data_IF_946197456365
#
_entry.id   IF_946197456365
#
_cell.length_a   1.000
_cell.length_b   1.000
_cell.length_c   1.000
_cell.angle_alpha   90.00
_cell.angle_beta   90.00
_cell.angle_gamma   90.00
#
_symmetry.space_group_name_H-M   'P 1'
#
loop_
_entity.id
_entity.type
_entity.pdbx_description
1 polymer ?
#
# COMPACT_ATOMS: atom_id res chain seq x y z
N UNK A 1 -0.32 -6.89 2.41
CA UNK A 1 -0.89 -8.14 3.45
C UNK A 1 -0.23 -7.28 4.47
N UNK A 2 -0.52 -7.33 6.22
CA UNK A 2 -0.04 -7.12 6.75
C UNK A 2 0.43 -8.51 7.79
N UNK A 3 1.85 -7.88 8.28
CA UNK A 3 2.12 -8.72 9.62
C UNK A 3 1.44 -9.11 10.50
N UNK A 4 1.39 -10.23 10.72
CA UNK A 4 0.80 -11.18 12.55
C UNK A 4 0.52 -9.99 13.07
N UNK A 5 1.85 -9.20 14.22
CA UNK A 5 1.91 -8.31 14.81
C UNK A 5 1.31 -7.08 14.32
N UNK A 6 0.96 -6.47 13.40
CA UNK A 6 0.63 -5.47 12.46
C UNK A 6 -1.15 -5.49 12.36
N UNK A 7 -1.31 -3.97 12.96
CA UNK A 7 -2.53 -3.23 12.87
C UNK A 7 -3.33 -2.91 12.44
N UNK A 8 -3.90 -2.07 11.96
CA UNK A 8 -4.65 -1.21 11.18
C UNK A 8 -5.36 -1.54 9.73
N UNK A 9 -5.43 -0.71 8.48
CA UNK A 9 -5.68 -1.18 7.71
C UNK A 9 -5.81 -1.76 6.59
N UNK A 10 -6.81 -2.45 6.25
CA UNK A 10 -6.32 -3.92 5.74
C UNK A 10 -7.59 -3.58 4.69
N UNK A 11 -7.61 -3.10 3.77
CA UNK A 11 -8.78 -3.42 1.96
C UNK A 11 -9.27 -4.65 1.97
N UNK A 12 -10.30 -5.12 2.24
CA UNK A 12 -10.98 -5.88 2.21
C UNK A 12 -12.14 -5.63 0.49
N UNK A 13 -11.29 -6.41 -0.64
CA UNK A 13 -12.29 -6.32 -1.99
C UNK A 13 -13.40 -7.48 -1.95
N UNK A 14 -14.60 -7.41 -1.98
CA UNK A 14 -15.37 -8.10 -2.25
C UNK A 14 -16.50 -8.60 -3.52
N UNK A 15 -16.66 -9.48 -4.24
CA UNK A 15 -17.39 -9.69 -5.18
C UNK A 15 -16.53 -8.93 -6.86
N UNK A 16 -17.07 -8.07 -7.22
CA UNK A 16 -16.73 -7.20 -8.48
C UNK A 16 -15.58 -6.19 -7.76
N UNK A 17 -15.82 -5.65 -6.98
CA UNK A 17 -14.61 -4.73 -6.08
C UNK A 17 -12.83 -5.35 -5.95
N UNK A 18 -13.26 -6.81 -6.49
CA UNK A 18 -11.77 -7.94 -6.74
C UNK A 18 -11.00 -7.09 -7.71
N UNK A 19 -11.58 -6.70 -8.67
CA UNK A 19 -10.88 -6.29 -9.92
C UNK A 19 -10.19 -4.77 -9.35
N UNK A 20 -10.54 -4.62 -8.87
CA UNK A 20 -9.70 -2.71 -8.03
C UNK A 20 -8.73 -3.07 -7.00
N UNK A 21 -8.13 -4.19 -6.56
CA UNK A 21 -7.40 -4.76 -5.76
C UNK A 21 -5.59 -4.31 -7.00
N UNK A 22 -5.46 -4.31 -7.62
CA UNK A 22 -4.52 -3.82 -8.65
C UNK A 22 -4.14 -2.75 -8.25
N UNK A 23 -5.30 -1.64 -8.02
CA UNK A 23 -4.71 -0.21 -8.04
C UNK A 23 -4.81 0.08 -6.64
N UNK A 24 -5.13 -0.84 -5.54
CA UNK A 24 -4.84 -0.83 -4.65
C UNK A 24 -3.10 -1.14 -3.95
N UNK A 25 -3.09 -2.30 -4.40
CA UNK A 25 -1.93 -2.66 -4.23
C UNK A 25 -0.74 -1.45 -4.66
N UNK A 26 -0.96 -0.82 -5.69
CA UNK A 26 0.00 0.34 -6.00
C UNK A 26 -0.40 1.68 -5.13
N UNK A 27 -1.48 1.72 -4.41
CA UNK A 27 -1.75 3.18 -3.90
C UNK A 27 -0.77 3.43 -2.75
N UNK A 28 -0.03 4.17 -2.19
CA UNK A 28 0.62 5.07 -0.95
C UNK A 28 0.04 4.10 0.38
N UNK A 29 1.31 4.42 1.06
CA UNK A 29 0.61 3.84 2.96
C UNK A 29 1.54 4.34 3.73
N UNK A 30 0.44 4.86 4.91
CA UNK A 30 1.10 5.92 5.83
C UNK A 30 1.30 4.36 6.83
N UNK A 31 2.18 4.50 8.19
CA UNK A 31 2.73 3.53 8.76
C UNK A 31 2.76 4.30 10.64
N UNK A 32 2.40 3.89 11.22
CA UNK A 32 3.30 3.91 12.66
C UNK A 32 3.62 3.17 13.38
N UNK A 33 4.70 2.83 13.90
CA UNK A 33 5.47 2.11 14.57
C UNK A 33 6.48 2.36 15.41
N UNK A 34 7.00 1.28 16.41
CA UNK A 34 7.94 1.22 17.18
C UNK A 34 9.14 0.84 16.77
N UNK A 35 10.37 1.31 17.09
CA UNK A 35 11.53 0.91 17.33
C UNK A 35 11.80 0.02 18.73
N UNK A 36 12.25 -1.26 19.37
CA UNK A 36 13.09 -1.14 20.53
C UNK A 36 14.39 -1.37 20.33
N UNK A 37 14.92 -1.11 21.18
CA UNK A 37 16.38 -1.04 20.93
C UNK A 37 16.95 -2.45 21.77
N UNK A 38 18.01 -2.52 21.74
CA UNK A 38 19.00 -3.79 21.97
C UNK A 38 18.89 -4.70 21.97
N UNK A 39 17.76 -5.29 20.56
CA UNK A 39 17.62 -7.07 20.33
C UNK A 39 17.64 -6.52 18.93
N UNK A 40 18.23 -7.34 18.20
CA UNK A 40 17.51 -7.85 16.66
C UNK A 40 17.52 -9.02 16.72
N UNK A 41 16.35 -9.28 15.74
CA UNK A 41 15.34 -10.88 15.85
C UNK A 41 15.94 -10.54 13.96
N UNK A 42 15.41 -12.33 13.81
CA UNK A 42 15.74 -12.88 12.38
C UNK A 42 14.58 -12.15 11.76
N UNK A 43 13.41 -12.09 12.12
CA UNK A 43 12.15 -11.68 11.56
C UNK A 43 12.24 -10.33 11.07
N UNK A 44 12.90 -9.12 12.04
CA UNK A 44 13.56 -7.90 12.27
C UNK A 44 12.05 -7.29 13.19
N UNK A 45 10.76 -8.28 13.67
CA UNK A 45 9.98 -7.69 14.58
C UNK A 45 10.07 -8.64 16.10
N UNK A 46 9.02 -8.44 16.52
CA UNK A 46 9.35 -8.72 18.11
C UNK A 46 9.14 -10.25 18.25
N UNK A 47 8.01 -11.03 16.97
CA UNK A 47 7.41 -12.29 16.83
C UNK A 47 9.32 -13.29 16.52
N UNK A 48 10.06 -12.61 15.97
CA UNK A 48 11.07 -13.50 15.43
C UNK A 48 11.85 -13.86 16.81
N UNK A 49 12.95 -15.16 16.45
CA UNK A 49 14.09 -15.11 17.69
C UNK A 49 15.06 -14.22 17.56
N UNK A 50 15.67 -13.77 19.33
CA UNK A 50 16.96 -13.23 19.10
C UNK A 50 17.79 -13.37 18.36
N UNK A 51 19.02 -12.96 17.53
CA UNK A 51 19.95 -12.92 16.83
C UNK A 51 20.84 -12.38 17.18
N UNK A 52 20.88 -10.96 17.54
CA UNK A 52 21.75 -10.28 18.53
C UNK A 52 21.53 -9.41 20.03
N UNK A 53 22.20 -9.25 20.70
CA UNK A 53 21.61 -8.21 21.75
C UNK A 53 22.91 -6.99 22.33
N UNK A 54 22.72 -6.09 22.86
CA UNK A 54 23.60 -5.21 23.13
C UNK A 54 23.14 -3.79 24.05
N UNK A 55 23.71 -3.61 24.71
CA UNK A 55 23.52 -2.64 25.63
C UNK A 55 23.24 -1.06 24.85
N UNK A 56 23.93 -1.12 23.77
CA UNK A 56 24.27 0.25 23.17
C UNK A 56 22.46 1.07 22.80
N UNK A 57 22.40 2.14 22.87
CA UNK A 57 21.40 2.74 22.44
C UNK A 57 21.93 3.73 21.43
N UNK A 58 21.10 4.25 20.69
CA UNK A 58 21.79 5.83 20.30
C UNK A 58 21.20 6.86 20.77
N UNK A 59 22.00 7.73 20.50
CA UNK A 59 21.81 9.48 20.41
C UNK A 59 20.15 9.90 19.92
N UNK A 60 19.50 10.70 20.56
CA UNK A 60 18.41 10.94 19.62
C UNK A 60 18.42 12.12 18.65
N UNK A 61 19.71 12.66 18.98
CA UNK A 61 20.25 13.53 17.43
C UNK A 61 20.90 12.84 16.95
N UNK A 62 21.29 11.88 17.12
CA UNK A 62 22.07 10.34 15.40
C UNK A 62 20.73 10.13 15.21
N UNK A 63 19.57 9.34 15.67
CA UNK A 63 18.61 9.39 15.15
C UNK A 63 18.13 9.98 14.60
N UNK A 64 17.76 11.21 14.76
CA UNK A 64 17.02 12.87 14.00
C UNK A 64 18.25 12.55 12.66
N UNK A 65 19.54 12.82 12.42
CA UNK A 65 20.28 12.94 11.65
C UNK A 65 20.39 11.43 10.77
N UNK A 66 20.19 10.21 11.05
CA UNK A 66 20.15 9.33 10.37
C UNK A 66 18.93 9.16 9.47
N UNK A 67 17.69 9.28 10.01
CA UNK A 67 16.26 9.38 8.90
C UNK A 67 16.16 10.22 7.75
N UNK A 68 16.96 11.45 7.23
CA UNK A 68 16.99 11.44 5.85
C UNK A 68 17.32 10.91 4.86
N UNK A 69 18.42 10.11 5.01
CA UNK A 69 19.19 9.33 4.44
C UNK A 69 18.08 8.31 3.63
N UNK A 70 16.89 7.70 4.45
CA UNK A 70 15.51 7.25 4.17
C UNK A 70 14.50 7.57 3.56
N UNK A 71 14.54 9.23 3.69
CA UNK A 71 13.73 9.52 2.30
C UNK A 71 14.34 9.90 0.94
N UNK A 72 13.16 9.70 0.34
CA UNK A 72 13.43 9.46 -1.42
C UNK A 72 13.34 8.05 -2.02
N UNK A 73 14.36 7.67 -3.00
CA UNK A 73 14.22 6.93 -3.52
C UNK A 73 15.35 5.83 -3.00
N UNK A 74 15.24 5.03 -2.37
CA UNK A 74 15.81 4.07 -1.23
C UNK A 74 16.43 2.31 -1.48
N UNK A 75 17.43 2.14 -1.58
CA UNK A 75 17.80 0.54 -2.00
C UNK A 75 17.26 -0.48 -0.98
N UNK A 76 16.31 -1.28 -0.64
CA UNK A 76 15.79 -1.98 0.43
C UNK A 76 16.01 -3.55 0.08
N UNK A 77 16.73 -4.27 1.07
CA UNK A 77 16.44 -5.57 1.14
C UNK A 77 15.34 -6.45 1.87
N UNK A 78 14.59 -6.60 1.95
CA UNK A 78 13.43 -7.31 2.00
C UNK A 78 13.75 -8.03 3.42
N UNK A 79 13.01 -8.56 4.23
CA UNK A 79 13.24 -9.66 5.31
C UNK A 79 13.17 -10.51 4.57
N UNK A 80 14.08 -11.80 5.56
CA UNK A 80 13.65 -13.18 4.92
C UNK A 80 12.38 -13.61 5.18
N UNK A 81 11.33 -13.30 6.20
CA UNK A 81 10.15 -13.13 6.54
C UNK A 81 9.15 -12.45 5.61
N UNK A 82 8.88 -12.69 4.50
CA UNK A 82 8.01 -12.28 3.75
C UNK A 82 7.50 -12.88 2.48
N UNK A 83 6.39 -12.42 2.03
CA UNK A 83 5.67 -12.97 0.69
C UNK A 83 6.31 -13.35 -0.37
N UNK A 84 7.59 -12.64 -0.36
CA UNK A 84 8.32 -12.54 -1.99
C UNK A 84 8.46 -13.98 -2.04
N UNK A 85 8.66 -14.63 -3.35
CA UNK A 85 8.60 -15.82 -3.80
C UNK A 85 10.34 -15.72 -4.52
N UNK A 86 10.84 -16.80 -4.37
CA UNK A 86 12.43 -17.36 -4.75
C UNK A 86 12.26 -18.84 -4.69
N UNK A 87 12.76 -18.81 -6.39
CA UNK A 87 12.15 -20.16 -7.22
C UNK A 87 10.96 -20.92 -7.07
N UNK A 88 9.70 -19.66 -6.57
CA UNK A 88 8.62 -20.27 -7.01
C UNK A 88 7.98 -20.63 -5.63
N UNK A 89 8.59 -20.68 -4.43
CA UNK A 89 8.65 -20.97 -2.80
C UNK A 89 8.70 -19.21 -2.34
N UNK A 90 7.60 -19.25 -1.74
CA UNK A 90 7.15 -18.02 -0.57
C UNK A 90 8.59 -17.88 0.19
N UNK A 91 9.77 -16.74 0.25
CA UNK A 91 10.76 -17.13 1.50
C UNK A 91 10.59 -17.17 3.20
N UNK A 92 9.21 -16.34 3.63
CA UNK A 92 8.78 -17.10 4.96
C UNK A 92 8.85 -18.15 5.18
N UNK A 93 8.15 -19.31 3.84
CA UNK A 93 8.27 -20.56 3.84
C UNK A 93 9.40 -21.35 4.25
N UNK A 94 10.82 -20.80 3.10
CA UNK A 94 12.08 -21.41 3.68
C UNK A 94 12.25 -21.04 4.59
N UNK A 95 12.31 -19.52 5.02
CA UNK A 95 12.97 -19.14 6.57
C UNK A 95 12.82 -19.72 7.31
N UNK A 96 11.09 -20.35 7.60
CA UNK A 96 10.48 -21.40 8.65
C UNK A 96 11.24 -23.03 8.53
N UNK A 97 12.13 -23.15 7.35
CA UNK A 97 12.73 -24.81 7.50
C UNK A 97 14.24 -24.35 7.73
N UNK A 98 14.56 -23.35 8.16
CA UNK A 98 15.90 -22.86 8.28
C UNK A 98 16.67 -22.89 7.15
N UNK A 99 16.48 -22.87 5.93
CA UNK A 99 16.74 -22.32 5.01
C UNK A 99 17.18 -20.49 4.62
N UNK A 100 18.44 -20.52 4.36
CA UNK A 100 18.93 -18.79 4.04
C UNK A 100 18.39 -18.74 3.02
N UNK A 101 17.88 -17.53 2.94
CA UNK A 101 17.34 -16.69 1.80
C UNK A 101 17.78 -15.42 1.23
N UNK A 102 18.82 -15.54 0.89
CA UNK A 102 18.93 -14.65 0.12
C UNK A 102 17.96 -13.46 -0.96
N UNK A 103 17.96 -12.58 -0.39
CA UNK A 103 16.85 -11.54 -1.59
C UNK A 103 17.48 -10.67 -1.95
N UNK A 104 17.50 -9.97 -2.85
CA UNK A 104 17.62 -9.06 -3.56
C UNK A 104 17.19 -7.28 -3.50
N UNK A 105 18.64 -6.29 -3.22
CA UNK A 105 17.46 -5.23 -3.11
C UNK A 105 16.28 -5.44 -4.36
N UNK A 106 16.05 -3.83 -3.75
CA UNK A 106 15.03 -3.47 -4.92
C UNK A 106 14.98 -1.56 -4.23
N UNK A 107 14.57 -0.98 -5.60
CA UNK A 107 14.38 0.31 -5.37
C UNK A 107 12.50 -0.01 -4.20
N UNK A 108 12.32 1.09 -3.71
CA UNK A 108 11.23 1.70 -2.68
C UNK A 108 11.61 3.13 -2.42
N UNK A 109 10.08 3.63 -3.12
CA UNK A 109 10.08 5.03 -2.63
C UNK A 109 9.39 5.49 -0.96
N UNK A 110 10.11 6.54 -0.70
CA UNK A 110 9.75 6.66 1.23
C UNK A 110 9.43 8.22 0.81
N UNK A 111 8.31 8.78 1.34
CA UNK A 111 7.91 9.96 0.78
C UNK A 111 7.95 11.10 1.77
N UNK A 112 8.05 10.57 3.11
CA UNK A 112 8.58 11.42 4.46
C UNK A 112 8.62 9.89 5.62
N UNK A 113 9.57 10.28 6.03
CA UNK A 113 9.74 9.49 7.46
C UNK A 113 10.13 10.81 8.75
N UNK A 114 9.62 10.25 9.98
CA UNK A 114 9.78 11.05 11.58
C UNK A 114 9.38 10.29 12.05
N UNK A 115 10.57 10.99 13.26
CA UNK A 115 10.46 10.77 14.51
C UNK A 115 9.33 11.40 15.40
N UNK A 116 8.40 11.25 15.95
CA UNK A 116 7.51 11.49 16.77
C UNK A 116 7.76 11.06 18.20
N UNK A 117 8.26 10.02 18.58
CA UNK A 117 8.78 10.25 20.30
C UNK A 117 10.07 8.98 20.26
N UNK A 118 11.16 9.44 21.31
CA UNK A 118 12.13 8.92 21.52
C UNK A 118 12.44 8.54 23.48
N UNK A 119 12.08 7.76 23.76
CA UNK A 119 12.47 7.66 25.38
C UNK A 119 14.03 6.76 25.84
N UNK A 120 14.93 6.53 24.99
CA UNK A 120 16.17 6.25 24.99
C UNK A 120 15.84 4.56 24.63
N UNK A 121 14.72 3.83 25.26
CA UNK A 121 14.74 2.75 24.77
C UNK A 121 13.91 2.13 23.34
N UNK A 122 13.23 3.11 23.14
CA UNK A 122 12.33 2.91 22.11
C UNK A 122 12.27 4.43 21.15
N UNK A 123 11.74 4.12 19.97
CA UNK A 123 11.30 5.15 19.24
C UNK A 123 10.03 4.95 18.06
N UNK A 124 9.44 6.24 18.56
CA UNK A 124 8.12 5.68 17.48
C UNK A 124 8.02 6.81 16.26
N UNK A 125 7.98 5.80 15.31
CA UNK A 125 8.29 6.85 13.38
C UNK A 125 6.81 6.57 13.15
N UNK A 126 6.53 7.96 12.41
CA UNK A 126 5.76 8.10 11.13
C UNK A 126 6.44 7.27 10.11
N UNK A 127 5.91 6.78 8.84
CA UNK A 127 6.38 6.72 7.24
C UNK A 127 5.35 6.77 6.80
N UNK A 128 5.76 7.69 5.34
CA UNK A 128 4.69 7.34 4.41
C UNK A 128 5.97 7.44 3.28
N UNK A 129 4.85 6.58 2.65
CA UNK A 129 5.50 5.50 1.73
C UNK A 129 4.95 4.50 0.26
N UNK A 130 5.38 4.71 -0.51
CA UNK A 130 4.88 3.90 -1.73
C UNK A 130 4.63 2.22 -1.62
N UNK A 131 4.50 1.74 -2.59
CA UNK A 131 4.24 -0.17 -2.61
C UNK A 131 5.68 -0.37 -2.31
N UNK A 132 5.50 -1.88 -2.17
CA UNK A 132 6.73 -2.52 -1.56
C UNK A 132 7.83 -2.34 -0.47
N UNK A 133 7.46 -1.26 0.55
CA UNK A 133 8.29 -0.92 1.31
C UNK A 133 7.79 -1.50 2.17
N UNK A 134 9.06 -2.05 3.04
CA UNK A 134 9.06 -3.22 4.35
C UNK A 134 9.39 -2.19 5.41
N UNK A 135 8.50 -1.77 6.10
CA UNK A 135 8.84 -1.11 7.68
C UNK A 135 9.95 -2.05 8.42
N UNK A 136 9.51 -2.70 8.41
CA UNK A 136 10.39 -4.02 8.92
C UNK A 136 12.14 -3.56 8.56
N UNK A 137 12.27 -3.17 7.25
CA UNK A 137 13.64 -3.75 6.42
C UNK A 137 14.33 -1.98 7.08
N UNK A 138 13.40 -1.01 7.26
CA UNK A 138 13.55 0.44 7.15
C UNK A 138 13.93 0.21 8.99
N UNK A 139 13.39 -0.22 9.59
CA UNK A 139 14.04 -0.15 10.96
C UNK A 139 15.26 -0.82 11.35
N UNK A 140 15.04 -1.87 10.37
CA UNK A 140 16.78 -2.56 10.99
C UNK A 140 18.13 -1.89 10.22
N UNK A 141 17.79 -1.34 9.00
CA UNK A 141 18.60 -0.99 8.50
C UNK A 141 19.11 0.50 9.37
N UNK A 142 18.10 1.44 9.85
CA UNK A 142 18.28 2.35 10.43
C UNK A 142 19.23 1.69 12.01
N UNK A 143 18.60 1.22 12.46
CA UNK A 143 19.54 0.22 13.58
C UNK A 143 21.06 0.09 13.53
N UNK A 144 21.27 -0.55 11.84
CA UNK A 144 22.38 -1.12 11.43
C UNK A 144 23.43 0.45 11.16
N UNK A 145 23.16 1.15 10.65
CA UNK A 145 23.55 2.38 10.29
C UNK A 145 24.21 3.45 11.73
N UNK A 146 23.08 3.22 12.58
CA UNK A 146 23.08 3.43 14.17
C UNK A 146 24.42 2.79 15.16
N UNK A 147 24.59 1.69 14.54
CA UNK A 147 25.51 0.67 14.93
C UNK A 147 24.72 0.11 16.01
N UNK A 148 23.67 -0.16 16.22
CA UNK A 148 23.02 -0.92 17.71
C UNK A 148 22.04 -2.02 17.24
N UNK A 149 21.39 -2.41 18.18
CA UNK A 149 20.74 -3.88 18.06
C UNK A 149 18.94 -3.22 18.09
N UNK A 150 18.26 -3.33 17.19
CA UNK A 150 17.10 -2.89 17.23
C UNK A 150 16.19 -4.21 16.46
N UNK A 151 14.31 -3.95 16.62
CA UNK A 151 13.77 -4.98 16.15
C UNK A 151 12.21 -4.25 16.18
N UNK A 152 11.57 -3.94 15.11
CA UNK A 152 10.25 -3.79 15.20
C UNK A 152 9.17 -4.20 16.58
N UNK A 153 8.55 -3.55 17.30
CA UNK A 153 8.23 -4.05 18.61
C UNK A 153 6.22 -3.37 18.52
N UNK A 154 6.02 -2.51 17.67
CA UNK A 154 5.10 -2.31 17.22
C UNK A 154 4.44 -1.90 15.60
N UNK A 155 3.74 -1.83 15.21
CA UNK A 155 3.02 -2.16 13.83
C UNK A 155 2.22 -1.45 13.31
N UNK A 156 1.33 -0.15 12.85
CA UNK A 156 0.10 0.34 12.57
C UNK A 156 0.25 0.51 11.40
N UNK A 157 -0.76 0.09 10.19
CA UNK A 157 -0.76 1.15 8.88
C UNK A 157 -1.92 1.48 9.01
N UNK A 158 -1.73 2.62 8.90
CA UNK A 158 -2.86 3.88 8.96
C UNK A 158 -3.73 4.33 7.77
N UNK A 159 -3.38 3.98 6.93
CA UNK A 159 -3.76 4.56 5.86
C UNK A 159 -3.35 3.71 4.37
N UNK A 160 -4.02 3.27 3.36
CA UNK A 160 -3.84 2.72 1.88
C UNK A 160 -4.74 3.48 1.39
N UNK A 161 -3.84 4.61 0.08
CA UNK A 161 -4.63 5.28 -0.49
C UNK A 161 -5.99 6.14 -0.04
N UNK A 162 -6.85 5.81 -0.24
CA UNK A 162 -8.32 6.52 0.35
C UNK A 162 -8.85 5.79 1.00
N UNK A 163 -8.29 4.21 1.91
CA UNK A 163 -8.57 4.00 3.07
C UNK A 163 -8.03 4.11 4.15
N UNK A 164 -8.80 4.43 5.58
CA UNK A 164 -8.21 5.37 6.70
C UNK A 164 -8.43 5.09 7.91
N UNK A 165 -8.18 5.03 8.78
CA UNK A 165 -9.27 4.90 10.16
C UNK A 165 -10.59 5.44 10.16
N UNK A 166 -10.71 6.25 9.60
CA UNK A 166 -11.78 7.07 9.81
C UNK A 166 -12.95 6.34 8.81
N UNK A 167 -12.70 5.23 7.50
CA UNK A 167 -13.60 5.08 7.02
C UNK A 167 -13.14 2.94 7.65
N UNK A 168 -12.45 3.26 8.74
CA UNK A 168 -12.74 1.44 9.14
C UNK A 168 -13.68 1.19 9.71
N UNK A 169 -13.59 -0.23 9.89
CA UNK A 169 -14.66 -1.00 10.97
C UNK A 169 -13.35 -2.54 11.29
N UNK A 170 -13.94 -2.11 12.93
CA UNK A 170 -13.69 -2.78 13.39
C UNK A 170 -13.96 -4.72 13.27
N UNK A 171 -13.58 -5.78 13.76
CA UNK A 171 -14.17 -7.26 13.44
C UNK A 171 -15.17 -6.88 14.63
N UNK A 172 -14.89 -6.74 15.70
CA UNK A 172 -16.34 -6.42 16.40
C UNK A 172 -17.19 -5.76 16.15
N UNK A 173 -17.37 -4.58 15.66
CA UNK A 173 -18.11 -3.32 15.15
C UNK A 173 -19.26 -4.57 13.79
N UNK A 174 -18.19 -5.15 13.00
CA UNK A 174 -18.88 -5.61 12.16
C UNK A 174 -19.38 -6.76 12.51
N UNK A 175 -19.21 -7.62 13.47
CA UNK A 175 -19.99 -8.97 14.05
C UNK A 175 -21.06 -8.13 14.73
N UNK A 176 -21.18 -6.85 14.99
CA UNK A 176 -22.38 -6.89 15.81
C UNK A 176 -23.71 -6.10 14.29
N UNK A 177 -22.98 -5.62 13.40
CA UNK A 177 -24.23 -5.58 12.16
C UNK A 177 -24.40 -6.44 11.52
N UNK A 178 -23.70 -7.98 11.79
CA UNK A 178 -24.41 -8.81 11.02
C UNK A 178 -24.86 -9.55 11.80
N UNK A 179 -25.09 -9.40 13.24
CA UNK A 179 -26.32 -9.32 14.43
C UNK A 179 -27.43 -9.14 13.95
N UNK A 180 -27.38 -7.85 13.26
CA UNK A 180 -28.59 -6.71 13.19
C UNK A 180 -28.93 -6.96 11.40
N UNK A 181 -28.49 -7.93 10.63
CA UNK A 181 -28.55 -8.08 9.17
C UNK A 181 -28.12 -6.67 8.32
N UNK A 182 -27.40 -6.10 9.19
CA UNK A 182 -26.91 -4.63 8.70
C UNK A 182 -25.04 -4.34 7.59
N UNK A 183 -24.95 -5.85 7.81
CA UNK A 183 -23.34 -6.02 7.13
C UNK A 183 -22.92 -5.39 6.01
N UNK A 184 -23.97 -4.60 5.09
CA UNK A 184 -23.86 -3.86 3.72
C UNK A 184 -23.70 -2.71 3.77
N UNK A 185 -23.68 -1.84 5.22
CA UNK A 185 -23.36 -0.25 5.47
C UNK A 185 -22.17 0.04 5.77
N UNK A 186 -21.26 -1.61 6.12
CA UNK A 186 -19.79 -1.70 6.38
C UNK A 186 -19.01 -1.23 4.93
N UNK A 187 -19.87 -1.52 3.86
CA UNK A 187 -19.51 -1.49 2.31
C UNK A 187 -19.07 -0.26 2.05
N UNK A 188 -18.10 0.01 1.55
CA UNK A 188 -17.75 1.72 0.19
C UNK A 188 -18.11 1.17 -0.74
N UNK A 189 -18.16 1.94 -1.76
CA UNK A 189 -18.48 1.90 -3.12
C UNK A 189 -17.07 1.57 -3.70
N UNK A 190 -17.41 1.32 -5.05
CA UNK A 190 -15.95 0.03 -5.57
C UNK A 190 -15.09 1.48 -6.23
N UNK A 191 -15.72 2.73 -6.46
CA UNK A 191 -15.56 4.15 -6.72
C UNK A 191 -14.03 3.97 -5.82
N UNK A 192 -14.36 4.19 -4.65
CA UNK A 192 -13.44 4.69 -3.49
C UNK A 192 -12.31 4.20 -3.83
N UNK A 193 -11.59 2.91 -4.38
CA UNK A 193 -10.65 2.07 -4.84
C UNK A 193 -10.10 2.80 -6.00
N UNK A 194 -10.81 3.51 -6.51
CA UNK A 194 -10.67 3.98 -7.61
C UNK A 194 -9.90 5.61 -8.01
N UNK A 195 -10.07 6.42 -6.76
CA UNK A 195 -10.33 7.92 -6.53
C UNK A 195 -8.93 8.70 -7.27
N UNK A 196 -8.33 7.99 -7.44
CA UNK A 196 -7.13 8.49 -8.00
C UNK A 196 -6.95 8.56 -9.37
N UNK A 197 -8.01 7.47 -10.10
CA UNK A 197 -8.05 7.20 -11.56
C UNK A 197 -9.14 8.08 -12.66
N UNK A 198 -8.93 8.51 -13.69
CA UNK A 198 -9.57 9.76 -13.91
C UNK A 198 -10.79 9.37 -14.37
N UNK A 199 -11.49 10.01 -14.15
CA UNK A 199 -13.23 9.37 -14.45
C UNK A 199 -13.81 10.32 -15.93
N UNK A 200 -14.48 9.71 -16.86
CA UNK A 200 -14.37 10.24 -17.62
C UNK A 200 -16.78 9.66 -18.13
N UNK A 201 -17.11 10.48 -18.35
CA UNK A 201 -18.68 10.51 -17.91
C UNK A 201 -19.10 9.78 -19.73
N UNK A 202 -20.00 8.48 -19.42
CA UNK A 202 -19.98 8.14 -20.92
C UNK A 202 -22.32 7.95 -20.78
N UNK A 203 -22.65 7.58 -21.74
CA UNK A 203 -24.12 7.69 -22.11
C UNK A 203 -24.56 6.02 -21.34
N UNK A 204 -25.79 5.99 -21.44
CA UNK A 204 -26.29 4.48 -21.18
C UNK A 204 -25.72 3.77 -22.77
N UNK A 205 -26.23 4.50 -23.67
CA UNK A 205 -25.77 3.34 -24.73
C UNK A 205 -24.26 3.06 -24.71
N UNK A 206 -23.09 3.77 -24.81
CA UNK A 206 -21.90 4.13 -24.52
C UNK A 206 -21.63 2.91 -23.53
N UNK A 207 -22.30 2.55 -22.45
CA UNK A 207 -21.61 1.94 -21.19
C UNK A 207 -22.47 0.23 -21.81
N UNK A 208 -23.33 0.29 -22.54
CA UNK A 208 -23.68 -1.36 -22.92
C UNK A 208 -22.84 -1.20 -23.79
N UNK A 209 -22.31 -0.41 -24.49
CA UNK A 209 -21.47 -1.40 -25.22
C UNK A 209 -19.87 -1.39 -25.11
N UNK A 210 -19.27 -0.74 -24.14
CA UNK A 210 -18.47 -0.66 -23.33
C UNK A 210 -18.52 -2.65 -22.39
N UNK A 211 -19.89 -2.80 -22.07
CA UNK A 211 -20.09 -4.02 -21.25
C UNK A 211 -19.94 -5.13 -22.08
N UNK A 212 -20.08 -5.13 -22.86
CA UNK A 212 -20.27 -5.77 -24.35
C UNK A 212 -18.65 -6.39 -24.96
N UNK A 213 -17.63 -5.50 -24.24
CA UNK A 213 -16.42 -5.05 -24.68
C UNK A 213 -16.05 -4.18 -25.69
N UNK A 214 -17.29 -3.31 -26.51
CA UNK A 214 -16.88 -2.71 -27.32
C UNK A 214 -16.27 -1.22 -27.36
N UNK A 215 -15.54 -1.13 -27.87
CA UNK A 215 -14.72 0.30 -27.92
C UNK A 215 -15.47 1.51 -27.97
N UNK A 216 -14.90 2.27 -28.03
CA UNK A 216 -15.88 3.61 -28.36
C UNK A 216 -14.77 5.09 -28.95
N UNK A 217 -15.42 5.62 -29.70
CA UNK A 217 -15.16 7.04 -30.50
C UNK A 217 -14.72 8.10 -29.89
N UNK A 218 -13.43 8.59 -29.32
CA UNK A 218 -13.74 10.02 -28.11
C UNK A 218 -14.02 10.87 -28.69
N UNK A 219 -14.79 11.96 -28.60
CA UNK A 219 -15.05 13.17 -28.96
C UNK A 219 -13.37 14.16 -28.71
N UNK A 220 -13.26 15.18 -29.10
CA UNK A 220 -12.20 15.89 -29.00
C UNK A 220 -11.96 16.94 -27.76
N UNK A 221 -13.34 17.09 -27.16
CA UNK A 221 -13.62 17.11 -25.81
C UNK A 221 -12.94 16.61 -24.89
N UNK A 222 -13.95 15.17 -24.98
CA UNK A 222 -13.19 14.00 -23.85
C UNK A 222 -11.59 14.29 -24.08
N UNK A 223 -10.98 14.00 -25.29
CA UNK A 223 -9.41 13.27 -25.10
C UNK A 223 -8.89 14.42 -24.34
N UNK A 224 -9.40 15.89 -24.12
CA UNK A 224 -8.58 16.73 -23.55
C UNK A 224 -8.78 16.87 -22.01
N UNK A 225 -10.25 16.65 -21.79
CA UNK A 225 -10.10 16.22 -20.38
C UNK A 225 -9.78 15.19 -19.72
N UNK A 226 -9.62 14.12 -20.29
CA UNK A 226 -9.06 13.00 -19.82
C UNK A 226 -7.11 13.35 -20.06
N UNK A 227 -6.66 13.67 -21.24
CA UNK A 227 -5.11 13.90 -20.99
C UNK A 227 -4.76 14.78 -19.82
N UNK A 228 -5.72 16.21 -19.74
CA UNK A 228 -5.80 17.34 -18.81
C UNK A 228 -5.51 16.77 -17.18
N UNK A 229 -7.05 15.64 -16.94
CA UNK A 229 -6.86 15.02 -15.47
C UNK A 229 -5.28 13.76 -15.36
N UNK A 230 -4.53 13.15 -16.29
CA UNK A 230 -3.95 12.34 -16.55
C UNK A 230 -2.74 13.16 -16.51
N UNK A 231 -2.19 14.59 -16.95
CA UNK A 231 -1.31 14.98 -16.65
C UNK A 231 -1.64 16.14 -14.94
N UNK A 232 -2.50 15.96 -14.58
CA UNK A 232 -2.41 16.69 -13.22
C UNK A 232 -2.15 15.28 -12.27
N UNK A 233 -2.63 13.77 -12.67
CA UNK A 233 -1.93 12.89 -11.62
C UNK A 233 -0.82 12.88 -12.23
N UNK A 234 -0.19 12.78 -12.37
CA UNK A 234 1.52 12.59 -13.29
C UNK A 234 2.28 13.64 -12.31
N UNK A 235 1.73 15.11 -12.05
CA UNK A 235 2.48 15.98 -11.46
C UNK A 235 2.05 15.90 -9.99
N UNK A 236 1.47 15.48 -9.53
CA UNK A 236 1.25 14.73 -8.24
C UNK A 236 1.83 13.20 -7.97
N UNK A 237 2.53 12.66 -8.79
CA UNK A 237 3.52 11.37 -8.16
C UNK A 237 2.83 10.85 -8.56
N UNK A 238 1.43 10.61 -9.32
CA UNK A 238 0.85 9.14 -9.53
C UNK A 238 1.46 8.60 -10.68
N UNK A 239 2.00 7.57 -10.74
CA UNK A 239 2.71 7.33 -11.93
C UNK A 239 1.98 6.07 -12.51
N UNK A 240 1.51 5.49 -11.44
CA UNK A 240 0.94 4.13 -12.11
C UNK A 240 -0.71 4.06 -12.75
N UNK A 241 -0.60 3.25 -13.69
CA UNK A 241 -2.10 2.93 -14.78
C UNK A 241 -1.77 4.33 -15.63
N UNK A 242 -0.86 4.84 -15.89
CA UNK A 242 -1.13 6.37 -16.86
C UNK A 242 -2.27 6.49 -17.91
N UNK A 243 -2.60 5.53 -18.27
CA UNK A 243 -3.35 5.59 -19.46
C UNK A 243 -4.77 4.87 -18.89
N UNK A 244 -4.94 4.43 -17.88
CA UNK A 244 -6.59 3.81 -17.12
C UNK A 244 -7.20 5.51 -17.02
N UNK A 245 -8.28 4.73 -17.38
CA UNK A 245 -9.95 5.95 -17.02
C UNK A 245 -10.77 5.13 -16.37
N UNK A 246 -11.98 5.61 -15.82
CA UNK A 246 -12.77 5.49 -15.52
C UNK A 246 -14.09 5.45 -16.87
N UNK A 247 -15.33 4.57 -17.13
CA UNK A 247 -16.22 4.55 -17.66
C UNK A 247 -16.98 4.87 -16.97
N UNK A 248 -18.07 6.14 -16.35
CA UNK A 248 -19.11 6.39 -15.45
C UNK A 248 -20.26 6.72 -15.82
N UNK A 249 -21.19 6.04 -15.39
CA UNK A 249 -22.53 6.49 -15.95
C UNK A 249 -22.94 6.43 -14.52
N UNK A 250 -23.56 7.95 -14.33
CA UNK A 250 -24.62 8.46 -13.37
C UNK A 250 -24.18 8.34 -11.86
N UNK A 251 -22.25 8.74 -11.88
CA UNK A 251 -21.60 8.67 -10.98
C UNK A 251 -21.10 7.10 -10.67
N UNK A 252 -22.04 5.79 -10.92
CA UNK A 252 -21.09 4.60 -11.18
C UNK A 252 -20.62 4.33 -11.93
N UNK A 253 -19.52 4.04 -11.35
CA UNK A 253 -18.19 2.86 -12.34
C UNK A 253 -18.80 1.54 -13.25
N UNK A 254 -18.77 2.17 -14.32
CA UNK A 254 -19.50 0.49 -15.47
C UNK A 254 -18.06 -0.40 -15.89
N UNK A 255 -17.49 0.57 -16.00
CA UNK A 255 -15.45 -0.06 -16.47
C UNK A 255 -14.09 0.76 -16.32
N UNK A 256 -13.07 -0.19 -16.13
CA UNK A 256 -11.67 0.50 -16.31
C UNK A 256 -11.89 0.32 -17.77
N UNK A 257 -11.06 1.38 -18.29
CA UNK A 257 -11.05 1.49 -19.77
C UNK A 257 -9.38 1.77 -19.93
N UNK A 258 -8.96 2.03 -20.97
CA UNK A 258 -7.89 3.11 -21.15
C UNK A 258 -7.87 3.83 -22.46
N UNK A 259 -6.92 4.55 -22.82
CA UNK A 259 -6.90 5.43 -23.88
C UNK A 259 -5.99 4.88 -25.40
N UNK A 260 -6.21 4.74 -26.51
CA UNK A 260 -5.05 4.52 -27.31
C UNK A 260 -6.19 5.07 -28.41
N UNK A 261 -5.00 5.81 -28.96
CA UNK A 261 -5.49 6.25 -30.40
C UNK A 261 -6.72 6.80 -30.68
N UNK A 262 -6.94 7.39 -29.72
CA UNK A 262 -8.36 8.66 -29.80
C UNK A 262 -9.91 7.59 -29.45
N UNK A 263 -9.23 6.66 -28.96
CA UNK A 263 -10.69 5.22 -28.72
C UNK A 263 -10.30 4.86 -26.98
N UNK A 264 -11.53 4.71 -26.28
CA UNK A 264 -11.84 4.33 -25.10
C UNK A 264 -12.16 2.77 -24.99
N UNK A 265 -10.58 1.93 -24.97
CA UNK A 265 -11.00 0.04 -25.05
C UNK A 265 -11.14 -0.21 -23.49
N UNK A 266 -12.19 -1.15 -23.20
CA UNK A 266 -12.46 -1.50 -21.81
C UNK A 266 -11.78 -2.76 -21.58
N UNK A 267 -10.86 -2.48 -20.48
CA UNK A 267 -9.88 -3.25 -19.68
C UNK A 267 -10.38 -4.00 -18.93
N UNK A 268 -11.78 -3.76 -18.00
CA UNK A 268 -12.14 -4.21 -16.98
C UNK A 268 -13.66 -3.99 -16.41
N UNK A 269 -14.69 -4.90 -16.56
CA UNK A 269 -16.10 -4.25 -16.81
C UNK A 269 -16.53 -4.49 -15.75
N UNK A 270 -17.16 -3.73 -14.58
CA UNK A 270 -17.96 -3.97 -13.62
C UNK A 270 -19.11 -3.96 -13.53
N UNK A 271 -19.74 -5.43 -13.20
CA UNK A 271 -20.72 -5.90 -13.18
C UNK A 271 -21.95 -5.36 -11.71
N UNK A 272 -21.99 -3.83 -11.08
CA UNK A 272 -22.22 -3.64 -9.84
C UNK A 272 -23.81 -3.22 -10.37
#
# INVERSE_FOLDING_TARGET
TLDPLATGILPIALGEATKTVPYLVEADKVYSFTISFGRSTDSCDAEGRVIAESDARPAREALEAAIPAYIGSIEQVPPAFSAIKVDGKRAYDLARQGVEVELKARTVEVYDLRLDAFDGETASLSLHCGKGTYVRSVARDLCADLGVCGHVSALRREQVGAFDTNSAITLEKLGDLVHRGAQLEALLAVETALDDIPALPVTQDEAAKLKQGRDLALLPRQIVLVSEAQKARREAGLHEFPDTVQAVLEGQVQALCEIRAGRLYPTRILNL
#
